data_IF_004448349831
#
_entry.id   IF_004448349831
#
_cell.length_a   1.000
_cell.length_b   1.000
_cell.length_c   1.000
_cell.angle_alpha   90.00
_cell.angle_beta   90.00
_cell.angle_gamma   90.00
#
_symmetry.space_group_name_H-M   'P 1'
#
loop_
_entity.id
_entity.type
_entity.pdbx_description
1 polymer ?
#
# COMPACT_ATOMS: atom_id res chain seq x y z
N UNK A 1 4.29 -7.45 17.70
CA UNK A 1 5.52 -8.47 17.65
C UNK A 1 5.81 -8.28 16.16
N UNK A 2 7.20 -7.62 15.73
CA UNK A 2 7.25 -7.24 14.40
C UNK A 2 7.82 -8.51 13.50
N UNK A 3 6.33 -8.47 12.40
CA UNK A 3 6.52 -9.13 11.30
C UNK A 3 7.84 -8.76 10.38
N UNK A 4 9.20 -9.58 9.66
CA UNK A 4 9.74 -9.49 8.79
C UNK A 4 8.93 -9.28 7.19
N UNK A 5 9.41 -8.66 6.27
CA UNK A 5 8.96 -8.63 5.15
C UNK A 5 9.94 -8.79 4.67
N UNK A 6 10.41 -10.05 3.69
CA UNK A 6 11.47 -10.44 2.70
C UNK A 6 11.26 -10.59 1.47
N UNK A 7 10.09 -11.26 1.29
CA UNK A 7 9.53 -11.56 -0.10
C UNK A 7 8.31 -10.73 -0.30
N UNK A 8 7.09 -11.60 -2.15
CA UNK A 8 5.74 -10.78 -1.93
C UNK A 8 4.97 -11.56 -1.37
N UNK A 9 5.56 -12.62 -0.47
CA UNK A 9 4.24 -13.97 0.37
C UNK A 9 4.18 -13.48 1.38
N UNK A 10 5.59 -12.64 2.05
CA UNK A 10 5.15 -12.33 3.13
C UNK A 10 4.47 -10.79 3.30
N UNK A 11 4.41 -10.32 2.15
CA UNK A 11 3.84 -8.83 1.84
C UNK A 11 2.41 -9.24 1.74
N UNK A 12 2.01 -10.23 1.37
CA UNK A 12 0.18 -10.60 0.66
C UNK A 12 -0.05 -11.06 2.09
N UNK A 13 0.87 -11.82 3.25
CA UNK A 13 0.22 -12.48 3.63
C UNK A 13 -0.33 -11.54 5.43
N UNK A 14 0.12 -10.14 4.88
CA UNK A 14 -0.74 -8.72 5.84
C UNK A 14 -1.89 -8.66 5.91
N UNK A 15 -2.52 -9.51 4.71
CA UNK A 15 -4.11 -9.82 4.95
C UNK A 15 -5.22 -10.47 5.91
N UNK A 16 -3.78 -11.31 6.66
CA UNK A 16 -4.53 -12.21 7.45
C UNK A 16 -4.23 -11.39 8.78
N UNK A 17 -3.40 -10.06 8.70
CA UNK A 17 -3.35 -9.26 10.22
C UNK A 17 -3.02 -7.87 10.08
N UNK A 18 -4.41 -6.92 9.38
CA UNK A 18 -4.40 -5.63 9.06
C UNK A 18 -3.53 -4.68 10.43
N UNK A 19 -3.65 -5.45 11.82
CA UNK A 19 -2.94 -4.75 12.74
C UNK A 19 -1.84 -4.93 13.34
N UNK A 20 -1.04 -5.43 12.34
CA UNK A 20 0.30 -5.92 12.76
C UNK A 20 1.28 -4.84 12.98
N UNK A 21 2.70 -5.52 12.96
CA UNK A 21 3.83 -4.36 13.03
C UNK A 21 4.46 -4.84 12.08
N UNK A 22 4.91 -4.63 11.31
CA UNK A 22 5.44 -4.54 10.19
C UNK A 22 6.93 -4.11 9.69
N UNK A 23 7.80 -4.72 9.11
CA UNK A 23 9.29 -4.50 8.49
C UNK A 23 9.72 -4.61 7.36
N UNK A 24 10.12 -3.85 6.68
CA UNK A 24 10.42 -4.44 4.97
C UNK A 24 11.88 -4.95 5.39
N UNK A 25 12.32 -6.16 4.77
CA UNK A 25 13.80 -6.04 5.66
C UNK A 25 14.92 -6.38 3.65
N UNK A 26 13.98 -6.26 2.64
CA UNK A 26 14.34 -6.33 1.53
C UNK A 26 13.98 -5.70 0.82
N UNK A 27 14.37 -5.58 -0.46
CA UNK A 27 13.82 -5.15 -1.64
C UNK A 27 13.00 -5.87 -2.03
N UNK A 28 11.64 -5.71 -2.62
CA UNK A 28 10.60 -6.54 -3.01
C UNK A 28 10.48 -6.22 -4.77
N UNK A 29 11.13 -6.81 -5.93
CA UNK A 29 11.21 -6.52 -7.27
C UNK A 29 10.96 -7.39 -8.02
N UNK A 30 10.81 -7.70 -9.37
CA UNK A 30 10.21 -8.95 -10.24
C UNK A 30 10.95 -10.30 -10.07
N UNK A 31 12.20 -10.09 -9.47
CA UNK A 31 12.88 -11.69 -9.51
C UNK A 31 13.17 -11.81 -7.57
N UNK A 32 12.29 -10.90 -6.89
CA UNK A 32 11.75 -11.07 -5.27
C UNK A 32 10.82 -12.72 -5.58
N UNK A 33 10.91 -13.10 -4.47
CA UNK A 33 9.51 -14.85 -4.46
C UNK A 33 8.50 -14.28 -4.51
N UNK A 34 7.68 -14.97 -5.20
CA UNK A 34 6.45 -14.57 -4.96
C UNK A 34 5.54 -13.42 -5.99
N UNK A 35 6.65 -12.76 -6.65
CA UNK A 35 6.25 -11.55 -7.67
C UNK A 35 5.31 -11.92 -8.35
N UNK A 36 5.38 -13.00 -9.50
CA UNK A 36 4.62 -13.47 -10.34
C UNK A 36 3.15 -14.06 -10.17
N UNK A 37 3.18 -14.60 -9.01
CA UNK A 37 1.91 -15.33 -8.16
C UNK A 37 1.05 -14.37 -7.63
N UNK A 38 1.65 -13.13 -6.79
CA UNK A 38 0.63 -12.07 -6.11
C UNK A 38 0.99 -10.42 -6.47
N UNK A 39 2.01 -10.48 -7.43
CA UNK A 39 1.80 -9.02 -7.60
C UNK A 39 1.95 -8.86 -9.55
N UNK A 40 2.41 -9.37 -9.92
CA UNK A 40 3.39 -9.37 -11.02
C UNK A 40 1.78 -9.84 -12.26
N UNK A 41 0.81 -9.88 -12.01
CA UNK A 41 -0.67 -10.57 -12.34
C UNK A 41 -1.52 -9.20 -12.34
N UNK A 42 -1.81 -8.93 -11.29
CA UNK A 42 -2.31 -7.37 -10.61
C UNK A 42 -2.51 -7.50 -8.94
N UNK A 43 -1.61 -6.44 -8.29
CA UNK A 43 -1.70 -6.42 -6.70
C UNK A 43 -3.39 -6.35 -6.54
N UNK A 44 -3.91 -7.17 -5.39
CA UNK A 44 -4.95 -6.06 -5.03
C UNK A 44 -4.81 -5.41 -3.61
N UNK A 45 -5.71 -4.45 -3.59
CA UNK A 45 -4.85 -3.73 -2.30
C UNK A 45 -5.09 -4.49 -0.39
N UNK A 46 -4.43 -4.04 -0.43
CA UNK A 46 -4.78 -4.70 1.49
C UNK A 46 -5.32 -3.84 2.24
N UNK A 47 -6.40 -4.53 2.70
CA UNK A 47 -7.60 -4.20 3.78
C UNK A 47 -8.62 -3.12 2.89
N UNK A 48 -9.29 -2.83 3.69
CA UNK A 48 -10.67 -2.02 2.90
C UNK A 48 -11.49 -1.37 4.17
N UNK A 49 -13.11 -0.66 3.06
CA UNK A 49 -13.49 0.36 4.41
C UNK A 49 -14.23 -0.47 5.62
N UNK A 50 -14.64 -1.68 5.29
CA UNK A 50 -14.87 -2.24 6.57
C UNK A 50 -13.75 -2.59 7.70
N UNK A 51 -12.53 -2.88 7.03
CA UNK A 51 -11.50 -4.05 7.71
C UNK A 51 -9.77 -2.76 7.15
N UNK A 52 -9.80 -1.66 8.07
CA UNK A 52 -8.79 -0.83 7.32
C UNK A 52 -7.48 -1.01 7.67
N UNK A 53 -6.28 -1.13 6.73
CA UNK A 53 -4.98 -1.10 8.08
C UNK A 53 -5.10 -0.53 9.36
N UNK A 54 -4.49 -0.96 10.17
CA UNK A 54 -4.43 0.14 11.48
C UNK A 54 -2.96 -0.06 11.80
N UNK A 55 -2.40 -0.71 11.50
CA UNK A 55 -1.02 -1.16 12.02
C UNK A 55 0.07 -0.13 11.58
N UNK A 56 1.24 -0.62 11.74
CA UNK A 56 2.50 -0.14 11.35
C UNK A 56 3.41 -0.45 10.23
N UNK A 57 3.94 0.08 9.32
CA UNK A 57 4.91 -0.64 8.27
C UNK A 57 6.04 0.60 8.18
N UNK A 58 7.44 -0.32 8.80
CA UNK A 58 8.67 0.22 8.34
C UNK A 58 9.52 -0.17 7.21
N UNK A 59 9.14 1.04 6.30
CA UNK A 59 10.42 0.30 5.21
C UNK A 59 11.98 0.12 5.27
N UNK A 60 12.32 1.10 6.54
CA UNK A 60 13.76 0.80 6.30
C UNK A 60 14.59 1.23 5.14
N UNK A 61 14.43 1.93 4.27
CA UNK A 61 14.50 2.80 2.60
C UNK A 61 14.54 1.49 1.89
N UNK A 62 13.78 0.20 2.08
CA UNK A 62 13.73 -0.69 1.04
C UNK A 62 12.40 -0.16 0.23
N UNK A 63 12.26 -0.94 -1.02
CA UNK A 63 11.56 -0.20 -2.26
C UNK A 63 10.75 -1.77 -2.37
N UNK A 64 9.17 -1.33 -2.66
CA UNK A 64 8.75 -2.56 -3.54
C UNK A 64 8.10 -1.65 -5.13
N UNK A 65 9.14 -2.47 -5.72
CA UNK A 65 9.03 -2.21 -7.12
C UNK A 65 8.23 -2.67 -8.29
N UNK A 66 7.39 -2.04 -9.29
CA UNK A 66 6.51 -2.51 -10.22
C UNK A 66 5.95 -3.17 -9.94
N UNK A 67 4.81 -2.70 -8.97
CA UNK A 67 3.30 -3.22 -8.30
C UNK A 67 2.58 -2.63 -9.56
N UNK A 68 1.39 -2.96 -9.76
CA UNK A 68 0.50 -2.85 -10.44
C UNK A 68 -0.88 -3.08 -10.37
N UNK A 69 -1.82 -1.99 -9.85
CA UNK A 69 -3.24 -2.26 -9.31
C UNK A 69 -3.89 -1.92 -10.56
N UNK A 70 -4.81 -2.41 -11.18
CA UNK A 70 -5.89 -2.11 -11.57
C UNK A 70 -7.40 -3.14 -11.57
N UNK A 71 -8.52 -2.20 -11.86
CA UNK A 71 -9.61 -2.86 -11.29
C UNK A 71 -10.76 -1.78 -11.03
N UNK A 72 -12.11 -2.46 -10.99
CA UNK A 72 -13.15 -1.57 -10.26
C UNK A 72 -13.02 -1.16 -8.80
N UNK A 73 -12.26 -0.41 -8.20
CA UNK A 73 -12.15 -0.74 -6.95
C UNK A 73 -12.49 1.26 -6.49
N UNK A 74 -12.97 0.96 -5.65
CA UNK A 74 -13.27 2.47 -4.96
C UNK A 74 -12.24 3.01 -4.30
N UNK A 75 -11.53 2.57 -3.86
CA UNK A 75 -10.47 2.99 -3.55
C UNK A 75 -9.00 1.72 -3.79
N UNK A 76 -8.01 2.75 -4.22
CA UNK A 76 -6.61 1.35 -4.39
C UNK A 76 -5.26 2.12 -4.17
N UNK A 77 -4.28 1.24 -4.08
CA UNK A 77 -2.76 1.48 -3.67
C UNK A 77 -2.04 0.24 -3.56
N UNK A 78 -0.95 0.60 -2.69
CA UNK A 78 -0.75 -0.98 -1.73
C UNK A 78 -1.78 -1.09 -0.66
N UNK A 79 -2.54 -0.05 0.09
CA UNK A 79 -3.05 -0.36 0.87
C UNK A 79 -4.70 0.50 0.14
N UNK A 80 -5.96 -0.19 0.65
CA UNK A 80 -7.06 0.40 -0.08
C UNK A 80 -7.56 1.82 0.84
N UNK A 81 -6.81 1.46 2.08
CA UNK A 81 -8.26 2.01 3.67
C UNK A 81 -6.89 1.99 4.63
N UNK A 82 -6.68 3.08 5.34
CA UNK A 82 -5.69 3.26 5.69
C UNK A 82 -6.75 3.58 7.53
N UNK A 83 -6.26 3.22 8.71
CA UNK A 83 -7.12 4.32 10.07
C UNK A 83 -5.89 4.13 10.81
N UNK A 84 -5.79 5.30 11.48
CA UNK A 84 -4.40 5.53 12.36
C UNK A 84 -2.99 4.79 12.49
N UNK A 85 -3.02 4.52 10.83
CA UNK A 85 -2.11 3.30 10.39
C UNK A 85 -0.35 4.92 10.66
N UNK A 86 0.41 3.96 10.98
CA UNK A 86 2.33 4.68 10.79
C UNK A 86 3.12 4.37 9.70
N UNK A 87 3.03 4.99 8.66
CA UNK A 87 3.82 4.36 7.26
C UNK A 87 5.15 5.06 7.63
N UNK A 88 6.43 4.68 7.69
CA UNK A 88 7.66 5.25 7.23
C UNK A 88 8.85 4.40 6.65
N UNK A 89 9.57 5.41 6.34
CA UNK A 89 10.74 5.00 5.38
C UNK A 89 10.31 4.28 4.16
N UNK A 90 9.22 4.26 3.27
CA UNK A 90 9.20 2.96 2.48
C UNK A 90 9.22 3.90 1.08
N UNK A 91 10.02 3.06 0.10
CA UNK A 91 10.09 3.42 -1.13
C UNK A 91 8.81 2.65 -2.12
N UNK A 92 8.36 3.10 -3.15
CA UNK A 92 7.23 2.82 -4.08
C UNK A 92 7.47 2.99 -5.15
N UNK A 93 8.12 1.93 -6.45
CA UNK A 93 9.10 2.44 -6.76
C UNK A 93 8.41 1.66 -8.66
N UNK A 94 8.43 2.57 -9.54
CA UNK A 94 7.79 2.14 -10.80
C UNK A 94 6.32 1.58 -10.73
N UNK A 95 5.38 1.99 -10.27
CA UNK A 95 4.38 1.35 -9.57
C UNK A 95 2.91 2.29 -10.84
N UNK A 96 2.04 1.15 -10.48
CA UNK A 96 1.25 1.87 -11.08
C UNK A 96 -0.19 1.09 -11.11
N UNK A 97 -1.35 2.54 -10.79
CA UNK A 97 -2.01 2.10 -9.75
C UNK A 97 -3.54 2.54 -10.69
N UNK A 98 -4.42 2.05 -10.97
CA UNK A 98 -5.62 2.96 -11.47
C UNK A 98 -6.74 2.46 -10.42
N UNK A 99 -7.79 3.07 -10.31
CA UNK A 99 -8.86 3.06 -9.44
C UNK A 99 -10.40 3.42 -9.91
N UNK A 100 -11.16 3.16 -9.90
CA UNK A 100 -12.49 3.36 -10.34
C UNK A 100 -12.97 5.06 -9.52
N UNK A 101 -12.67 4.81 -8.04
CA UNK A 101 -12.92 5.79 -6.80
C UNK A 101 -11.52 6.42 -6.62
N UNK A 102 -11.01 6.10 -5.30
CA UNK A 102 -9.84 7.26 -5.06
C UNK A 102 -8.78 6.34 -5.35
N UNK A 103 -7.34 6.61 -5.85
CA UNK A 103 -6.36 6.26 -5.75
C UNK A 103 -5.03 6.78 -5.13
N UNK A 104 -4.25 5.98 -5.02
CA UNK A 104 -2.94 6.50 -4.36
C UNK A 104 -1.85 5.45 -4.48
N UNK A 105 -0.91 5.88 -4.55
CA UNK A 105 0.27 4.64 -4.35
C UNK A 105 0.24 3.98 -3.67
N UNK A 106 0.26 4.92 -2.14
CA UNK A 106 0.68 4.24 -1.18
C UNK A 106 -0.76 3.55 -0.19
N UNK A 107 -2.01 4.36 -0.48
CA UNK A 107 -3.29 3.93 -0.50
C UNK A 107 -4.32 4.95 -1.00
N UNK A 108 -5.32 4.35 -1.31
CA UNK A 108 -6.59 5.25 -1.84
C UNK A 108 -7.37 6.13 -0.67
N UNK A 109 -7.14 5.83 0.97
CA UNK A 109 -7.59 6.99 1.49
C UNK A 109 -7.55 6.59 3.20
N UNK A 110 -7.91 7.46 4.06
CA UNK A 110 -8.15 7.08 4.90
C UNK A 110 -6.84 7.97 6.14
N UNK A 111 -7.09 7.94 7.04
CA UNK A 111 -6.29 8.77 8.48
C UNK A 111 -4.72 7.67 8.20
N UNK A 112 -3.85 8.86 8.07
CA UNK A 112 -2.72 7.72 8.90
C UNK A 112 -1.67 8.73 8.86
N UNK A 113 -0.37 8.59 9.73
CA UNK A 113 1.05 9.21 9.73
C UNK A 113 1.52 8.74 9.08
N UNK A 114 2.05 9.60 7.84
CA UNK A 114 3.43 9.12 6.67
C UNK A 114 4.93 9.80 6.88
N UNK A 115 5.37 9.41 6.77
CA UNK A 115 7.09 9.96 6.71
C UNK A 115 8.34 9.15 6.18
N UNK A 116 8.78 10.32 5.08
CA UNK A 116 10.10 9.62 4.34
C UNK A 116 9.17 8.34 3.42
N UNK A 117 8.06 8.63 3.00
CA UNK A 117 8.14 7.71 1.59
C UNK A 117 8.62 8.53 0.70
N UNK A 118 8.75 7.55 -0.72
CA UNK A 118 9.00 8.25 -1.66
C UNK A 118 8.27 7.43 -2.82
N UNK A 119 7.61 8.11 -4.12
CA UNK A 119 6.63 7.10 -4.84
C UNK A 119 7.26 8.09 -6.14
N UNK A 120 7.60 6.76 -6.96
CA UNK A 120 7.16 7.06 -8.88
C UNK A 120 6.68 6.04 -9.31
N UNK A 121 5.63 6.30 -10.63
CA UNK A 121 5.49 5.59 -11.39
C UNK A 121 3.89 6.54 -11.32
N UNK A 122 2.72 5.61 -12.03
CA UNK A 122 1.73 6.31 -12.32
C UNK A 122 0.16 5.95 -11.26
N UNK A 123 -0.14 7.26 -11.23
CA UNK A 123 -1.36 6.88 -10.12
C UNK A 123 -2.67 7.95 -10.76
N UNK A 124 -3.67 7.12 -11.13
CA UNK A 124 -4.84 7.64 -12.13
C UNK A 124 -6.21 7.13 -11.68
N UNK A 125 -6.91 7.67 -11.50
CA UNK A 125 -8.72 7.39 -11.38
C UNK A 125 -9.65 7.96 -12.29
N UNK A 126 -10.43 7.19 -12.35
CA UNK A 126 -11.41 7.16 -13.62
C UNK A 126 -12.72 8.02 -13.56
N UNK A 127 -13.51 8.05 -11.96
CA UNK A 127 -14.45 8.29 -11.43
C UNK A 127 -13.97 9.33 -9.83
N UNK A 128 -12.73 9.64 -9.63
CA UNK A 128 -12.71 9.75 -8.01
C UNK A 128 -11.42 11.08 -8.02
N UNK A 129 -10.65 10.28 -6.84
CA UNK A 129 -9.71 11.35 -6.61
C UNK A 129 -8.57 10.62 -6.93
N UNK A 130 -7.26 11.08 -8.02
CA UNK A 130 -5.65 10.13 -7.74
C UNK A 130 -4.40 11.25 -7.10
N UNK A 131 -3.83 11.09 -5.99
CA UNK A 131 -3.33 11.52 -5.17
C UNK A 131 -1.78 10.82 -5.12
N UNK A 132 -0.56 11.44 -5.66
CA UNK A 132 0.39 10.68 -5.88
C UNK A 132 1.24 9.66 -4.72
N UNK A 133 0.52 9.69 -3.54
CA UNK A 133 1.05 8.80 -2.38
C UNK A 133 0.10 8.71 -1.74
N UNK A 134 -1.41 9.56 -1.42
CA UNK A 134 -2.52 8.43 -0.56
C UNK A 134 -4.13 9.61 -1.91
N UNK A 135 -4.88 8.85 -1.87
CA UNK A 135 -5.51 9.66 -2.97
C UNK A 135 -6.39 10.47 -2.41
N UNK A 136 -7.16 10.22 -1.20
CA UNK A 136 -7.89 11.24 -0.15
C UNK A 136 -7.36 10.90 1.49
N UNK A 137 -7.00 12.04 2.09
CA UNK A 137 -6.36 12.08 3.42
C UNK A 137 -8.13 12.42 4.03
N UNK A 138 -8.05 11.97 5.52
CA UNK A 138 -9.09 12.61 6.31
C UNK A 138 -8.75 13.12 7.49
N UNK A 139 -9.42 13.62 8.37
CA UNK A 139 -8.79 14.10 9.83
C UNK A 139 -9.18 13.12 10.45
N UNK A 140 -8.09 12.85 11.17
CA UNK A 140 -8.19 11.62 12.91
C UNK A 140 -9.42 12.48 13.37
N UNK A 141 -10.47 11.91 13.48
CA UNK A 141 -11.18 12.53 14.97
C UNK A 141 -10.87 11.53 16.02
N UNK A 142 -10.40 12.33 17.05
CA UNK A 142 -9.88 11.64 18.49
C UNK A 142 -11.30 11.58 18.84
N UNK A 143 -12.07 10.47 19.56
CA UNK A 143 -13.65 10.59 20.07
C UNK A 143 -13.60 10.61 21.90
#
# INVERSE_FOLDING_TARGET
MTTEISDWYDLDSIRDDLSGDYVLVNDLDEDTDGYSEVSGLEWEPLGGPDDPFTGDFEGQGHAIEGMTVSGDYDAAGLFSVLAGAEITGLVLKDVDVEAEGTAGALAGGGTAAIQAVHVTGSVESTDGTAGGIIGKLTNHEEV
#
